data_IF_760925178672
#
_entry.id   IF_760925178672
#
_cell.length_a   1.000
_cell.length_b   1.000
_cell.length_c   1.000
_cell.angle_alpha   90.00
_cell.angle_beta   90.00
_cell.angle_gamma   90.00
#
_symmetry.space_group_name_H-M   'P 1'
#
loop_
_entity.id
_entity.type
_entity.pdbx_description
1 polymer ?
#
# COMPACT_ATOMS: atom_id res chain seq x y z
N UNK A 1 -29.36 -1.01 -60.15
CA UNK A 1 -28.43 -2.24 -59.94
C UNK A 1 -28.29 -1.79 -58.28
N UNK A 2 -28.73 -2.06 -57.48
CA UNK A 2 -28.39 -1.53 -55.54
C UNK A 2 -27.38 -1.68 -54.96
N UNK A 3 -26.63 -1.20 -54.91
CA UNK A 3 -24.87 -0.94 -54.55
C UNK A 3 -25.13 -1.15 -52.98
N UNK A 4 -25.11 -2.67 -52.46
CA UNK A 4 -24.46 -2.92 -50.89
C UNK A 4 -23.17 -2.65 -50.65
N UNK A 5 -23.14 -1.57 -49.77
CA UNK A 5 -22.03 -1.24 -48.80
C UNK A 5 -22.12 -1.90 -47.83
N UNK A 6 -20.96 -2.65 -47.92
CA UNK A 6 -20.69 -3.44 -46.42
C UNK A 6 -19.82 -2.13 -45.66
N UNK A 7 -20.52 -2.05 -44.70
CA UNK A 7 -19.73 -1.37 -43.62
C UNK A 7 -18.73 -2.35 -43.00
N UNK A 8 -17.61 -2.35 -42.86
CA UNK A 8 -16.81 -3.24 -42.19
C UNK A 8 -16.62 -2.41 -40.83
N UNK A 9 -17.47 -2.57 -39.51
CA UNK A 9 -16.71 -2.30 -37.82
C UNK A 9 -15.83 -2.44 -37.85
N UNK A 10 -14.47 -2.10 -38.11
CA UNK A 10 -13.39 -2.83 -37.19
C UNK A 10 -13.44 -2.22 -35.69
N UNK A 11 -14.09 -3.65 -35.06
CA UNK A 11 -13.68 -2.75 -33.80
C UNK A 11 -12.44 -2.82 -32.86
N UNK A 12 -11.94 -1.39 -32.40
CA UNK A 12 -10.79 -1.48 -32.29
C UNK A 12 -11.06 -2.04 -30.47
N UNK A 13 -9.93 -3.29 -30.17
CA UNK A 13 -10.25 -3.97 -28.85
C UNK A 13 -9.05 -3.00 -28.54
N UNK A 14 -9.67 -1.98 -27.45
CA UNK A 14 -8.45 -1.49 -26.52
C UNK A 14 -7.64 -2.24 -25.65
N UNK A 15 -6.78 -2.35 -26.20
CA UNK A 15 -5.74 -3.10 -25.04
C UNK A 15 -5.78 -2.42 -24.33
N UNK A 16 -5.99 -2.49 -23.05
CA UNK A 16 -6.11 -1.95 -21.68
C UNK A 16 -4.62 -2.50 -21.28
N UNK A 17 -3.64 -0.99 -21.59
CA UNK A 17 -1.90 -1.91 -21.46
C UNK A 17 -1.67 -1.55 -19.81
N UNK A 18 -2.04 -2.80 -19.35
CA UNK A 18 -1.41 -2.46 -17.92
C UNK A 18 -0.15 -1.65 -18.00
N UNK A 19 -0.28 -1.07 -16.78
CA UNK A 19 0.97 0.16 -16.70
C UNK A 19 1.15 -0.10 -15.59
N UNK A 20 2.74 0.03 -15.72
CA UNK A 20 3.77 0.12 -14.35
C UNK A 20 3.36 1.86 -13.60
N UNK A 21 2.27 1.73 -13.08
CA UNK A 21 1.92 3.19 -12.72
C UNK A 21 0.80 2.69 -11.55
N UNK A 22 1.11 3.21 -10.57
CA UNK A 22 0.07 3.36 -9.38
C UNK A 22 -0.91 4.41 -9.67
N UNK A 23 -2.25 3.81 -9.67
CA UNK A 23 -3.91 4.70 -9.82
C UNK A 23 -3.59 5.96 -8.59
N UNK A 24 -3.53 7.01 -8.98
CA UNK A 24 -3.71 8.17 -7.99
C UNK A 24 -2.50 7.87 -6.94
N UNK A 25 -1.82 8.08 -7.46
CA UNK A 25 -0.19 7.99 -7.05
C UNK A 25 0.06 9.60 -6.30
N UNK A 26 -0.35 10.71 -6.70
CA UNK A 26 -0.27 11.60 -5.79
C UNK A 26 -1.78 11.77 -4.60
N UNK A 27 -2.63 10.84 -4.53
CA UNK A 27 -3.42 10.98 -3.51
C UNK A 27 -4.69 11.97 -3.70
N UNK A 28 -5.03 12.70 -5.02
CA UNK A 28 -5.79 13.47 -5.15
C UNK A 28 -7.15 13.50 -5.14
N UNK A 29 -6.97 12.04 -5.62
CA UNK A 29 -8.81 11.52 -5.44
C UNK A 29 -9.37 10.63 -3.97
N UNK A 30 -10.64 11.26 -3.81
CA UNK A 30 -10.60 11.04 -2.80
C UNK A 30 -12.72 10.93 -2.85
N UNK A 31 -13.31 10.06 -2.16
CA UNK A 31 -14.94 9.80 -2.23
C UNK A 31 -15.22 9.97 -0.32
N UNK A 32 -15.50 10.93 -0.25
CA UNK A 32 -15.92 11.69 0.90
C UNK A 32 -14.20 11.24 1.50
N UNK A 33 -14.40 10.05 3.04
CA UNK A 33 -13.53 10.08 3.88
C UNK A 33 -12.05 8.79 3.17
N UNK A 34 -12.82 8.32 1.89
CA UNK A 34 -12.42 7.17 1.87
C UNK A 34 -11.38 7.69 0.61
N UNK A 35 -10.08 6.72 0.18
CA UNK A 35 -8.92 7.44 -0.38
C UNK A 35 -9.50 6.31 -1.83
N UNK A 36 -9.49 7.12 -2.92
CA UNK A 36 -9.25 5.70 -4.74
C UNK A 36 -8.42 4.91 -4.83
N UNK A 37 -8.45 4.12 -5.48
CA UNK A 37 -7.37 3.33 -6.16
C UNK A 37 -6.53 2.66 -4.49
N UNK A 38 -7.12 2.83 -3.35
CA UNK A 38 -5.90 2.36 -2.34
C UNK A 38 -6.76 2.04 -1.31
N UNK A 39 -6.41 0.69 -0.58
CA UNK A 39 -6.62 0.25 0.47
C UNK A 39 -6.09 0.40 1.85
N UNK A 40 -6.80 0.56 2.81
CA UNK A 40 -6.59 0.55 4.34
C UNK A 40 -7.35 -0.65 5.24
N UNK A 41 -6.80 -1.22 6.26
CA UNK A 41 -7.50 -1.43 7.26
C UNK A 41 -9.22 -1.36 7.78
N UNK A 42 -10.04 -2.20 7.16
CA UNK A 42 -11.64 -1.71 7.78
C UNK A 42 -12.62 -3.07 8.37
N UNK A 43 -13.16 -2.89 8.87
CA UNK A 43 -13.35 -3.97 9.97
C UNK A 43 -15.26 -3.31 9.66
N UNK A 44 -16.09 -4.65 9.02
CA UNK A 44 -17.22 -4.09 9.08
C UNK A 44 -18.11 -3.09 8.15
N UNK A 45 -17.20 -2.27 7.45
CA UNK A 45 -17.16 -1.05 6.81
C UNK A 45 -16.14 0.32 7.78
N UNK A 46 -16.02 -0.38 8.90
CA UNK A 46 -15.00 0.92 10.01
C UNK A 46 -13.81 0.70 9.50
N UNK A 47 -13.05 1.94 9.26
CA UNK A 47 -11.58 2.21 8.86
C UNK A 47 -11.11 1.58 10.36
N UNK A 48 -10.32 0.81 10.53
CA UNK A 48 -9.40 0.85 11.69
C UNK A 48 -7.61 1.13 11.63
N UNK A 49 -7.28 1.40 11.18
CA UNK A 49 -6.30 2.05 10.98
C UNK A 49 -6.81 3.45 10.47
N UNK A 50 -6.15 5.02 10.97
CA UNK A 50 -6.00 6.09 10.19
C UNK A 50 -5.86 6.35 9.46
N UNK A 51 -6.27 6.53 8.21
CA UNK A 51 -5.80 7.00 7.04
C UNK A 51 -6.62 8.16 6.38
N UNK A 52 -6.26 9.19 6.38
CA UNK A 52 -6.80 10.41 6.13
C UNK A 52 -6.36 11.57 5.09
N UNK A 53 -7.48 12.31 4.65
CA UNK A 53 -6.97 13.13 3.49
C UNK A 53 -5.72 14.70 4.20
N UNK A 54 -5.09 15.25 4.02
CA UNK A 54 -4.17 16.19 4.49
C UNK A 54 -4.04 16.80 3.30
N UNK A 55 -3.76 18.26 3.89
CA UNK A 55 -3.62 19.23 2.83
C UNK A 55 -2.25 20.30 2.84
N UNK A 56 -1.52 19.55 4.06
CA UNK A 56 -0.21 19.25 3.87
C UNK A 56 0.50 18.28 2.86
N UNK A 57 0.66 18.74 1.83
CA UNK A 57 1.26 17.94 0.30
C UNK A 57 2.40 18.13 -0.31
N UNK A 58 3.22 17.73 -0.90
CA UNK A 58 4.40 17.63 -1.47
C UNK A 58 4.30 18.28 -2.70
N UNK A 59 3.09 18.15 -3.48
CA UNK A 59 2.76 18.58 -4.38
C UNK A 59 1.09 18.30 -4.35
N UNK A 60 0.64 19.05 -5.46
CA UNK A 60 -0.84 19.24 -5.76
C UNK A 60 -1.82 20.08 -4.41
N UNK A 61 -2.67 19.50 -3.78
CA UNK A 61 -3.54 20.00 -3.23
C UNK A 61 -3.65 18.97 -1.94
N UNK A 62 -3.37 17.72 -1.98
CA UNK A 62 -3.21 16.42 -0.89
C UNK A 62 -2.37 15.68 -0.69
N UNK A 63 -2.12 15.20 0.21
CA UNK A 63 -1.53 14.18 0.50
C UNK A 63 -2.14 12.52 1.49
N UNK A 64 -1.33 11.64 1.50
CA UNK A 64 -2.33 10.73 2.51
C UNK A 64 -1.64 11.06 3.65
N UNK A 65 -2.13 11.26 4.60
CA UNK A 65 -2.14 11.19 6.26
C UNK A 65 -2.05 9.41 6.71
N UNK A 66 -1.24 9.04 7.07
CA UNK A 66 -1.10 7.60 7.91
C UNK A 66 -0.63 7.57 9.27
N UNK A 67 -1.49 7.04 10.14
CA UNK A 67 -1.27 6.53 11.75
C UNK A 67 -1.45 5.46 12.20
N UNK A 68 -1.10 5.24 13.30
CA UNK A 68 -1.57 4.10 14.39
C UNK A 68 -3.03 4.50 14.73
N UNK A 69 -3.56 4.09 15.56
CA UNK A 69 -4.91 4.55 16.34
C UNK A 69 -5.26 3.37 17.36
N UNK A 70 -5.79 3.75 18.45
CA UNK A 70 -6.48 2.46 19.26
C UNK A 70 -8.05 1.94 18.59
N UNK A 71 -7.52 0.32 18.51
CA UNK A 71 -8.98 -0.05 17.90
C UNK A 71 -10.09 0.40 18.81
N UNK A 72 -11.20 0.55 18.60
CA UNK A 72 -12.44 0.81 19.37
C UNK A 72 -12.74 -0.40 20.41
N UNK A 73 -13.13 -0.32 21.36
CA UNK A 73 -13.75 -1.32 22.50
C UNK A 73 -14.59 -2.22 21.96
N UNK A 74 -15.76 -1.47 21.47
CA UNK A 74 -17.16 -2.03 20.84
C UNK A 74 -16.31 -3.17 19.73
N UNK A 75 -15.52 -2.47 19.06
CA UNK A 75 -15.22 -3.24 17.61
C UNK A 75 -13.92 -4.58 18.36
N UNK A 76 -13.02 -4.19 19.09
CA UNK A 76 -12.38 -5.20 19.34
C UNK A 76 -13.27 -6.42 20.08
N UNK A 77 -14.36 -6.52 21.03
CA UNK A 77 -15.35 -7.60 21.42
C UNK A 77 -15.84 -8.08 20.47
N UNK A 78 -16.53 -7.59 19.19
CA UNK A 78 -16.95 -8.02 18.41
C UNK A 78 -16.02 -9.10 17.28
N UNK A 79 -14.85 -8.89 17.49
CA UNK A 79 -13.70 -9.45 16.23
C UNK A 79 -13.25 -10.37 17.61
N UNK A 80 -13.13 -10.38 18.65
CA UNK A 80 -12.91 -11.15 19.79
C UNK A 80 -11.50 -11.03 19.71
N UNK A 81 -10.36 -9.55 20.34
CA UNK A 81 -9.57 -9.44 20.26
C UNK A 81 -9.29 -8.45 21.39
N UNK A 82 -8.06 -8.27 22.29
CA UNK A 82 -8.26 -7.53 23.45
C UNK A 82 -7.89 -6.29 22.78
N UNK A 83 -7.86 -5.27 23.67
CA UNK A 83 -7.83 -3.58 22.98
C UNK A 83 -6.17 -3.90 22.77
N UNK A 84 -6.26 -2.89 21.65
CA UNK A 84 -4.53 -2.85 20.91
C UNK A 84 -4.46 -1.90 19.84
N UNK A 85 -3.59 -1.24 19.63
CA UNK A 85 -3.01 -0.30 18.53
C UNK A 85 -3.23 -0.87 17.66
N UNK A 86 -3.77 -0.36 16.62
CA UNK A 86 -4.18 -1.01 15.06
C UNK A 86 -2.77 0.05 14.50
N UNK A 87 -2.23 -0.29 13.52
CA UNK A 87 -1.37 -0.06 12.98
C UNK A 87 -1.86 1.05 12.06
N UNK A 88 -1.44 2.03 11.27
CA UNK A 88 -1.80 2.45 10.31
C UNK A 88 -0.99 1.69 9.10
N UNK A 89 -1.75 1.47 8.24
CA UNK A 89 -1.78 0.59 6.51
C UNK A 89 -1.91 1.66 5.67
N UNK A 90 -1.06 1.20 4.76
CA UNK A 90 -1.83 2.01 3.40
C UNK A 90 -1.57 0.83 2.47
N UNK A 91 -2.18 0.92 1.02
CA UNK A 91 -1.35 -0.40 0.19
C UNK A 91 -2.30 -0.43 -0.91
N UNK A 92 -2.04 -0.56 -2.43
CA UNK A 92 -2.77 -0.23 -3.59
C UNK A 92 -3.55 -2.05 -3.44
N UNK A 93 -2.78 -2.84 -2.56
CA UNK A 93 -3.35 -4.18 -2.87
C UNK A 93 -4.75 -4.70 -1.97
N UNK A 94 -5.63 -5.61 -2.53
CA UNK A 94 -6.69 -6.15 -2.10
C UNK A 94 -6.45 -6.95 -0.94
N UNK A 95 -6.82 -6.46 0.27
CA UNK A 95 -6.49 -6.88 1.99
C UNK A 95 -7.57 -8.17 2.40
N UNK A 96 -6.97 -9.20 2.65
CA UNK A 96 -7.64 -10.86 3.32
C UNK A 96 -7.73 -10.21 4.71
N UNK A 97 -9.01 -9.53 5.18
CA UNK A 97 -8.86 -9.24 6.11
C UNK A 97 -9.09 -10.10 7.29
N UNK A 98 -9.28 -11.45 6.96
CA UNK A 98 -9.67 -12.71 7.91
C UNK A 98 -8.18 -13.26 8.49
N UNK A 99 -7.19 -13.12 7.47
CA UNK A 99 -6.02 -13.39 7.41
C UNK A 99 -5.05 -12.10 7.96
N UNK A 100 -5.70 -11.19 8.38
CA UNK A 100 -5.06 -9.90 9.22
C UNK A 100 -5.29 -10.40 11.08
N UNK A 101 -6.66 -10.41 10.88
CA UNK A 101 -7.42 -10.77 12.48
C UNK A 101 -6.70 -11.93 12.81
N UNK A 102 -7.30 -13.13 11.86
CA UNK A 102 -5.70 -14.10 12.56
C UNK A 102 -4.47 -13.57 13.35
N UNK A 103 -3.52 -13.10 12.31
CA UNK A 103 -2.46 -12.78 12.86
C UNK A 103 -2.55 -11.67 13.79
N UNK A 104 -3.32 -10.68 14.27
CA UNK A 104 -3.37 -10.22 15.08
C UNK A 104 -3.55 -10.55 16.26
N UNK A 105 -5.17 -11.79 16.13
CA UNK A 105 -5.37 -12.85 17.47
C UNK A 105 -4.22 -13.13 17.68
N UNK A 106 -3.11 -13.95 16.76
CA UNK A 106 -1.92 -14.35 17.61
C UNK A 106 -0.79 -14.04 17.97
N UNK A 107 -1.22 -12.69 18.39
CA UNK A 107 -0.11 -11.87 18.67
C UNK A 107 1.03 -11.70 17.87
N UNK A 108 1.13 -11.61 16.58
CA UNK A 108 2.20 -11.47 15.57
C UNK A 108 1.54 -11.17 14.43
N UNK A 109 1.77 -9.88 13.97
CA UNK A 109 2.03 -9.61 12.24
C UNK A 109 3.04 -9.78 12.10
N UNK A 110 3.44 -11.28 11.20
CA UNK A 110 4.81 -11.50 10.51
C UNK A 110 4.39 -11.49 9.04
N UNK A 111 4.69 -10.29 8.45
CA UNK A 111 4.88 -10.27 6.93
C UNK A 111 6.12 -11.30 5.75
N UNK A 112 6.40 -12.60 6.59
CA UNK A 112 7.16 -13.73 5.71
C UNK A 112 6.07 -13.49 4.65
N UNK A 113 7.00 -14.02 3.42
CA UNK A 113 6.09 -14.19 2.03
C UNK A 113 4.52 -14.81 1.89
N UNK A 114 4.88 -15.67 2.82
CA UNK A 114 3.75 -16.79 2.89
C UNK A 114 2.57 -15.96 3.33
N UNK A 115 2.84 -14.84 4.15
CA UNK A 115 2.00 -14.48 4.71
C UNK A 115 1.33 -13.32 3.89
N UNK A 116 2.60 -12.90 3.83
CA UNK A 116 2.02 -11.33 2.77
C UNK A 116 1.12 -12.12 1.69
N UNK A 117 1.56 -13.47 0.68
CA UNK A 117 0.54 -13.76 -0.40
C UNK A 117 -1.11 -14.12 0.04
N UNK A 118 -1.14 -14.23 1.33
CA UNK A 118 -1.93 -14.76 1.90
C UNK A 118 -3.00 -13.47 2.64
N UNK A 119 -2.40 -12.62 2.65
CA UNK A 119 -3.25 -11.13 2.99
C UNK A 119 -3.20 -9.87 2.09
N UNK A 120 -2.05 -10.06 1.12
CA UNK A 120 -2.27 -9.23 -0.18
C UNK A 120 -1.90 -9.81 -1.45
N UNK A 121 -3.29 -9.14 -2.38
CA UNK A 121 -3.79 -9.61 -3.66
C UNK A 121 -3.67 -8.77 -4.37
N UNK A 122 -3.82 -8.94 -5.70
CA UNK A 122 -4.08 -7.70 -6.72
C UNK A 122 -3.63 -6.30 -6.85
N UNK A 123 -2.25 -6.72 -6.29
CA UNK A 123 -1.32 -5.36 -6.69
C UNK A 123 -1.28 -4.46 -8.31
N UNK A 124 -0.92 -3.69 -8.51
CA UNK A 124 0.00 -2.83 -9.74
C UNK A 124 -0.01 -4.05 -10.44
N UNK A 125 -0.56 -4.26 -11.74
CA UNK A 125 -0.14 -5.36 -12.98
C UNK A 125 1.28 -5.26 -13.38
N UNK A 126 2.50 -5.69 -13.45
CA UNK A 126 3.34 -5.04 -13.85
C UNK A 126 3.43 -5.82 -15.66
N UNK A 127 4.04 -4.82 -16.26
CA UNK A 127 4.36 -5.46 -17.66
C UNK A 127 5.81 -5.27 -18.30
N UNK A 128 6.88 -4.29 -17.15
CA UNK A 128 8.12 -4.42 -17.18
C UNK A 128 8.59 -4.96 -16.17
N UNK A 129 9.92 -5.14 -15.59
CA UNK A 129 10.72 -5.24 -14.17
C UNK A 129 10.87 -4.05 -13.70
N UNK A 130 10.25 -3.31 -12.45
CA UNK A 130 10.29 -2.19 -11.41
C UNK A 130 11.62 -2.31 -11.05
N UNK A 131 12.43 -1.45 -10.81
CA UNK A 131 13.50 -1.38 -10.35
C UNK A 131 13.45 -1.11 -8.95
N UNK A 132 12.91 0.04 -8.79
CA UNK A 132 12.13 0.35 -7.43
C UNK A 132 10.57 0.98 -7.38
N UNK A 133 10.59 1.47 -6.19
CA UNK A 133 9.27 2.15 -5.63
C UNK A 133 9.71 3.64 -5.40
N UNK A 134 9.63 4.69 -5.69
CA UNK A 134 9.38 6.31 -5.21
C UNK A 134 8.56 7.08 -4.89
N UNK A 135 8.52 8.16 -3.80
CA UNK A 135 7.77 9.02 -3.42
C UNK A 135 8.46 10.19 -2.68
N UNK A 136 7.63 11.01 -1.90
CA UNK A 136 7.95 11.62 -0.94
C UNK A 136 7.47 11.59 0.20
N UNK A 137 7.83 11.65 1.38
CA UNK A 137 7.33 11.05 2.81
C UNK A 137 7.64 12.76 3.88
N UNK A 138 7.01 13.20 4.56
CA UNK A 138 7.44 13.15 6.19
C UNK A 138 6.93 12.14 7.21
N UNK A 139 7.63 12.00 7.56
CA UNK A 139 7.85 11.22 8.52
C UNK A 139 7.62 12.39 10.20
N UNK A 140 6.36 11.92 11.13
CA UNK A 140 6.39 13.05 12.04
C UNK A 140 5.70 12.44 13.64
N UNK A 141 7.16 11.58 14.29
CA UNK A 141 7.10 10.96 15.31
C UNK A 141 6.92 12.10 16.49
N UNK A 142 5.49 11.23 17.41
CA UNK A 142 5.82 11.56 19.03
C UNK A 142 6.82 11.41 20.00
N UNK A 143 7.05 10.20 19.68
CA UNK A 143 7.72 9.07 20.34
C UNK A 143 8.69 8.68 19.03
N UNK A 144 9.96 9.46 19.25
CA UNK A 144 10.68 8.53 17.94
C UNK A 144 11.70 7.13 18.04
N UNK A 145 11.92 6.78 19.48
CA UNK A 145 11.72 5.87 20.10
C UNK A 145 10.80 4.30 19.70
N UNK A 146 9.48 4.41 19.95
CA UNK A 146 8.88 3.59 19.98
C UNK A 146 7.85 3.56 18.84
N UNK A 147 8.01 4.67 17.79
CA UNK A 147 7.17 4.86 16.76
C UNK A 147 8.28 4.59 15.74
N UNK A 148 7.82 3.71 14.71
CA UNK A 148 8.77 3.33 12.96
C UNK A 148 7.67 3.60 12.04
N UNK A 149 8.38 4.00 10.89
CA UNK A 149 7.94 3.62 9.49
C UNK A 149 8.02 2.28 8.73
N UNK A 150 7.70 1.53 7.56
CA UNK A 150 8.06 0.54 6.52
C UNK A 150 7.49 1.07 5.59
N UNK A 151 8.06 1.66 4.33
CA UNK A 151 7.28 1.67 3.27
C UNK A 151 8.31 0.22 2.38
N UNK A 152 7.31 -0.79 2.09
CA UNK A 152 7.31 -2.35 1.65
C UNK A 152 7.14 -2.32 0.22
N UNK A 153 8.21 -3.05 -0.84
CA UNK A 153 7.86 -3.05 -1.97
C UNK A 153 7.52 -4.88 -2.14
N UNK A 154 7.16 -5.46 -2.68
CA UNK A 154 6.98 -6.88 -3.27
C UNK A 154 6.90 -6.69 -4.65
N UNK A 155 7.34 -7.98 -5.13
CA UNK A 155 7.23 -7.68 -6.52
C UNK A 155 7.20 -9.67 -7.00
N UNK A 156 5.60 -9.85 -7.10
CA UNK A 156 5.20 -10.59 -7.53
C UNK A 156 5.15 -11.71 -8.82
N UNK A 157 5.52 -12.75 -9.14
CA UNK A 157 5.69 -13.48 -9.96
C UNK A 157 4.40 -14.82 -10.29
N UNK A 158 3.49 -14.31 -11.43
CA UNK A 158 2.51 -15.91 -11.57
C UNK A 158 2.60 -17.04 -12.67
N UNK A 159 3.83 -16.47 -12.73
CA UNK A 159 4.24 -17.18 -14.25
C UNK A 159 3.75 -18.63 -14.27
N UNK A 160 3.77 -19.42 -13.33
CA UNK A 160 3.46 -20.57 -12.93
C UNK A 160 2.26 -21.55 -12.68
N UNK A 161 1.47 -20.30 -12.64
CA UNK A 161 0.34 -20.39 -12.03
C UNK A 161 0.05 -20.53 -10.36
N UNK A 162 1.13 -19.95 -9.71
CA UNK A 162 1.42 -20.13 -8.38
C UNK A 162 1.66 -18.53 -8.15
N UNK A 163 1.78 -17.96 -7.45
CA UNK A 163 1.93 -16.31 -6.86
C UNK A 163 2.75 -16.88 -6.02
N UNK A 164 4.18 -16.27 -6.16
CA UNK A 164 5.38 -16.30 -5.58
C UNK A 164 6.39 -14.80 -5.73
N UNK A 165 6.60 -14.56 -4.25
CA UNK A 165 7.75 -12.97 -4.19
C UNK A 165 9.06 -13.32 -4.73
N UNK A 166 9.38 -12.60 -6.03
CA UNK A 166 10.45 -13.09 -6.32
C UNK A 166 11.45 -11.26 -6.17
N UNK A 167 10.91 -10.51 -5.98
CA UNK A 167 11.89 -9.47 -5.41
C UNK A 167 11.31 -8.38 -3.98
N UNK A 168 12.12 -8.01 -3.39
CA UNK A 168 11.21 -7.02 -2.42
C UNK A 168 12.45 -5.50 -2.38
N UNK A 169 11.99 -4.92 -1.67
CA UNK A 169 12.61 -3.64 -1.29
C UNK A 169 11.81 -3.12 -0.19
N UNK A 170 12.81 -2.30 0.58
CA UNK A 170 12.21 -1.20 1.88
C UNK A 170 12.87 0.03 1.97
N UNK A 171 12.00 0.77 2.60
CA UNK A 171 12.90 2.19 3.53
C UNK A 171 11.99 2.22 4.90
N UNK A 172 12.88 2.59 5.73
CA UNK A 172 12.64 2.73 6.72
C UNK A 172 13.60 2.92 7.81
N UNK A 173 12.90 3.17 9.57
CA UNK A 173 14.21 3.79 10.10
C UNK A 173 14.42 5.25 9.78
N UNK A 174 13.88 6.10 9.29
CA UNK A 174 14.72 7.43 9.35
C UNK A 174 14.09 8.31 10.73
N UNK A 175 14.97 8.95 10.20
CA UNK A 175 15.03 10.11 11.14
C UNK A 175 14.24 11.19 11.12
N UNK A 176 13.09 11.80 12.30
CA UNK A 176 12.17 12.47 11.45
C UNK A 176 12.52 13.89 11.29
N UNK A 177 11.97 14.18 9.65
CA UNK A 177 11.80 15.61 9.29
C UNK A 177 10.56 16.27 9.08
N UNK A 178 10.16 16.67 10.17
CA UNK A 178 8.71 17.08 10.90
C UNK A 178 8.57 18.08 9.71
N UNK A 179 7.44 18.07 8.80
CA UNK A 179 6.81 19.36 8.21
C UNK A 179 7.79 18.91 7.04
N UNK A 180 8.99 18.42 6.51
CA UNK A 180 9.77 18.76 4.93
C UNK A 180 9.61 17.54 4.73
N UNK A 181 8.90 17.74 3.02
CA UNK A 181 9.16 16.55 2.44
C UNK A 181 10.47 15.63 1.99
N UNK A 182 10.89 14.98 2.03
CA UNK A 182 11.89 14.28 1.86
C UNK A 182 11.56 12.56 0.50
N UNK A 183 12.53 12.80 -0.21
CA UNK A 183 12.33 11.54 -1.10
C UNK A 183 13.20 10.44 -0.60
N UNK A 184 12.01 9.41 -0.72
CA UNK A 184 12.33 7.96 -0.40
C UNK A 184 12.60 6.99 -1.98
N UNK A 185 13.13 5.89 -1.80
CA UNK A 185 13.48 5.42 -2.97
C UNK A 185 13.50 3.85 -1.71
N UNK A 186 12.74 3.08 -2.45
CA UNK A 186 12.75 1.62 -2.25
C UNK A 186 13.34 0.62 -3.67
N UNK A 187 14.27 0.64 -3.43
CA UNK A 187 15.32 -0.48 -4.40
C UNK A 187 14.72 -1.36 -3.90
N UNK A 188 14.53 -2.42 -5.38
CA UNK A 188 14.06 -3.90 -5.37
C UNK A 188 15.23 -4.76 -5.28
N UNK A 189 15.14 -5.77 -4.74
CA UNK A 189 16.10 -6.68 -5.11
C UNK A 189 15.52 -8.00 -5.09
N UNK A 190 16.06 -8.63 -6.38
CA UNK A 190 15.22 -10.05 -6.80
C UNK A 190 16.13 -11.14 -6.60
N UNK A 191 15.21 -12.11 -5.73
CA UNK A 191 15.79 -13.25 -5.41
C UNK A 191 16.11 -14.52 -6.93
N UNK A 192 15.37 -14.12 -7.83
CA UNK A 192 15.51 -14.69 -8.72
C UNK A 192 15.68 -13.71 -10.08
N UNK A 193 16.17 -13.63 -10.70
CA UNK A 193 16.26 -12.62 -12.30
C UNK A 193 15.98 -13.09 -13.36
N UNK A 194 15.68 -14.70 -13.82
CA UNK A 194 15.00 -15.21 -14.69
C UNK A 194 13.69 -15.18 -14.25
N UNK A 195 12.97 -14.80 -13.19
CA UNK A 195 11.32 -14.82 -12.97
C UNK A 195 10.83 -13.53 -13.78
N UNK A 196 9.32 -13.81 -14.42
CA UNK A 196 9.25 -12.52 -14.97
C UNK A 196 8.00 -12.04 -13.92
N UNK A 197 8.21 -10.50 -13.59
CA UNK A 197 7.16 -9.74 -12.43
C UNK A 197 5.92 -9.92 -13.15
N UNK A 198 4.43 -10.03 -12.15
CA UNK A 198 3.52 -10.17 -12.92
C UNK A 198 2.76 -8.74 -12.12
N UNK A 199 3.11 -8.68 -10.76
CA UNK A 199 2.37 -7.69 -10.17
C UNK A 199 3.32 -6.94 -8.69
N UNK A 200 3.06 -5.62 -8.55
CA UNK A 200 3.76 -5.29 -8.00
C UNK A 200 3.06 -4.64 -6.29
N UNK A 201 2.86 -4.75 -4.87
CA UNK A 201 2.47 -4.73 -4.10
C UNK A 201 3.21 -3.67 -2.94
N UNK A 202 2.87 -2.70 -2.90
CA UNK A 202 3.69 -1.36 -2.11
C UNK A 202 2.52 -1.13 -0.58
N UNK A 203 3.17 -0.98 0.44
CA UNK A 203 3.00 -1.49 1.71
C UNK A 203 3.75 0.17 2.59
N UNK A 204 2.55 0.53 2.80
CA UNK A 204 3.43 1.85 4.12
C UNK A 204 2.29 1.66 5.15
N UNK A 205 3.11 1.26 6.08
CA UNK A 205 3.22 0.83 7.46
C UNK A 205 3.33 1.83 8.58
N UNK A 206 2.86 2.39 9.61
CA UNK A 206 3.35 2.85 10.98
C UNK A 206 3.02 2.38 11.57
N UNK A 207 3.47 2.29 12.91
CA UNK A 207 3.57 1.65 14.24
C UNK A 207 4.23 2.32 15.45
N UNK A 208 3.31 1.60 16.64
CA UNK A 208 4.17 2.08 18.00
C UNK A 208 4.39 0.84 18.56
N UNK A 209 5.80 0.78 19.14
CA UNK A 209 6.31 -0.09 20.09
C UNK A 209 5.50 -0.03 21.58
N UNK A 210 5.21 1.04 22.01
CA UNK A 210 4.27 1.45 23.12
C UNK A 210 2.83 1.16 22.95
N UNK A 211 2.45 0.06 23.66
CA UNK A 211 1.25 -0.76 23.30
C UNK A 211 0.29 0.08 24.58
N UNK A 212 0.56 1.40 25.23
CA UNK A 212 -0.26 2.29 26.16
C UNK A 212 -0.57 3.53 25.49
N UNK A 213 0.13 4.09 24.44
CA UNK A 213 0.23 4.88 23.73
C UNK A 213 -1.30 5.69 23.48
N UNK A 214 -1.81 6.64 23.85
CA UNK A 214 -2.56 7.63 23.57
C UNK A 214 -3.26 8.36 22.58
N UNK A 215 -1.73 8.88 22.14
CA UNK A 215 -1.43 9.83 20.91
C UNK A 215 -0.08 8.99 20.22
N UNK A 216 -0.57 9.43 18.70
CA UNK A 216 0.80 8.89 17.76
C UNK A 216 0.77 10.37 16.76
N UNK A 217 2.24 9.80 16.51
CA UNK A 217 3.01 10.21 15.47
C UNK A 217 2.26 9.83 13.76
N UNK A 218 2.68 10.47 13.06
CA UNK A 218 2.20 10.10 11.42
C UNK A 218 3.30 10.41 10.70
N UNK A 219 2.82 9.29 9.27
CA UNK A 219 3.61 9.46 8.00
C UNK A 219 2.42 10.35 7.07
N UNK A 220 3.02 11.39 6.25
CA UNK A 220 2.47 11.80 5.40
C UNK A 220 3.53 11.39 4.35
N UNK A 221 2.47 10.85 2.94
CA UNK A 221 3.24 10.41 1.59
C UNK A 221 2.48 10.95 0.63
N UNK A 222 2.90 11.07 -0.94
CA UNK A 222 2.73 11.74 -1.40
C UNK A 222 3.77 11.30 -2.65
N UNK A 223 3.10 11.51 -4.15
CA UNK A 223 4.18 11.55 -5.36
C UNK A 223 4.44 10.36 -5.20
N UNK A 224 3.84 8.80 -5.37
CA UNK A 224 4.38 7.51 -5.31
C UNK A 224 4.73 6.94 -6.87
N UNK A 225 5.77 6.94 -7.19
CA UNK A 225 6.04 6.09 -8.80
C UNK A 225 6.49 4.62 -8.23
N UNK A 226 6.53 4.20 -9.76
CA UNK A 226 7.45 2.93 -9.65
C UNK A 226 8.20 3.60 -11.10
N UNK A 227 9.58 2.70 -10.42
CA UNK A 227 10.67 3.17 -11.35
C UNK A 227 11.20 1.75 -12.10
N UNK A 228 11.34 1.74 -13.50
CA UNK A 228 11.40 0.39 -14.46
C UNK A 228 12.86 0.68 -15.25
N UNK A 229 13.71 -0.16 -15.09
CA UNK A 229 14.77 -0.44 -16.11
C UNK A 229 14.84 0.82 -17.49
N UNK A 230 15.33 1.39 -18.20
CA UNK A 230 15.28 2.24 -18.94
C UNK A 230 16.28 1.89 -20.13
#
# INVERSE_FOLDING_TARGET
MKKFIILALTIWAFSVNAQNVFQNAGFETWNGTTLSQWNTLSVMGVNISDVSKSTESNSGNYAVKIAPKPLPASLATVIGVDNMIVPGLLTNATINLNSIIGALSSGSLNFDNNTLLSVFTDGVQLTEKPTAVNGFISWNPIDPINENILLGVYVISNQTGTREVIGMGAYSNVAPFKADYMPFEAQIIYQDEQKVPSELIFISLVSSLDTNATSFGYLLLDDVSIATEV
#
